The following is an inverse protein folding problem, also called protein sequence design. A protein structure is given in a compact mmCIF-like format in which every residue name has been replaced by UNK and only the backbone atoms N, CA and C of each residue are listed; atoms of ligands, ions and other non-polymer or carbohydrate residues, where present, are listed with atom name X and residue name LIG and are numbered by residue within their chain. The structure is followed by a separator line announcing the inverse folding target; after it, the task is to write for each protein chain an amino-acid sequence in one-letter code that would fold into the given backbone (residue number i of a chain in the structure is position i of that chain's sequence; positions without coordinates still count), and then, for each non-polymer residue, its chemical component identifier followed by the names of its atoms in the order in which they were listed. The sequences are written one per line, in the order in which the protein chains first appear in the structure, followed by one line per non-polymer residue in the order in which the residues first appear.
data_IF_074468650711
#
_entry.id   IF_074468650711
#
_cell.length_a   1.000
_cell.length_b   1.000
_cell.length_c   1.000
_cell.angle_alpha   90.00
_cell.angle_beta   90.00
_cell.angle_gamma   90.00
#
_symmetry.space_group_name_H-M   'P 1'
#
loop_
_entity.id
_entity.type
_entity.pdbx_description
1 polymer ?
#
# COMPACT_ATOMS: atom_id res chain seq x y z
N UNK A 1 15.22 -46.92 20.83
CA UNK A 1 15.91 -45.30 20.80
C UNK A 1 16.92 -44.78 20.15
N UNK A 2 17.81 -45.49 20.25
CA UNK A 2 19.27 -45.02 19.38
C UNK A 2 18.83 -44.92 17.88
N UNK A 3 18.51 -45.61 17.45
CA UNK A 3 18.16 -45.83 15.91
C UNK A 3 17.08 -44.55 15.36
N UNK A 4 15.81 -43.93 16.15
CA UNK A 4 15.40 -42.67 15.77
C UNK A 4 16.12 -41.45 15.64
N UNK A 5 16.83 -41.48 17.12
CA UNK A 5 17.79 -40.70 17.04
C UNK A 5 19.09 -40.49 16.23
N UNK A 6 19.32 -41.47 15.65
CA UNK A 6 20.87 -41.26 14.23
C UNK A 6 20.08 -41.28 13.87
N UNK A 7 18.97 -41.24 13.10
CA UNK A 7 17.75 -41.23 11.72
C UNK A 7 17.59 -39.83 11.55
N UNK A 8 17.00 -38.67 12.76
CA UNK A 8 16.73 -37.35 12.79
C UNK A 8 18.06 -36.88 12.83
N UNK A 9 19.24 -37.22 13.51
CA UNK A 9 20.38 -36.79 13.32
C UNK A 9 20.96 -36.58 11.46
N UNK A 10 20.73 -37.80 11.06
CA UNK A 10 21.32 -37.76 9.59
C UNK A 10 20.47 -37.54 8.59
N UNK A 11 19.09 -36.92 8.87
CA UNK A 11 18.00 -36.04 8.07
C UNK A 11 18.45 -34.49 8.56
N UNK A 12 18.80 -34.15 9.71
CA UNK A 12 19.66 -33.04 10.66
C UNK A 12 20.92 -32.49 9.85
N UNK A 13 21.74 -33.36 10.11
CA UNK A 13 23.07 -33.39 9.43
C UNK A 13 22.95 -33.23 7.83
N UNK A 14 22.04 -33.64 7.28
CA UNK A 14 21.82 -33.96 6.15
C UNK A 14 21.42 -32.42 5.20
N UNK A 15 20.01 -31.67 5.93
CA UNK A 15 19.73 -30.34 6.02
C UNK A 15 21.19 -29.48 5.99
N UNK A 16 21.91 -29.38 7.29
CA UNK A 16 22.77 -28.80 7.50
C UNK A 16 24.13 -29.33 6.78
N UNK A 17 24.27 -30.10 6.15
CA UNK A 17 25.49 -29.92 5.31
C UNK A 17 24.86 -29.71 3.54
N UNK A 18 23.87 -29.73 3.46
CA UNK A 18 22.84 -28.73 2.57
C UNK A 18 23.34 -27.13 2.39
N UNK A 19 22.94 -27.27 3.28
CA UNK A 19 22.98 -25.33 4.07
C UNK A 19 24.35 -24.97 4.10
N UNK A 20 25.44 -25.69 4.45
CA UNK A 20 26.38 -25.57 4.98
C UNK A 20 27.59 -25.36 3.65
N UNK A 21 27.16 -26.24 2.57
CA UNK A 21 27.44 -26.58 1.39
C UNK A 21 27.51 -26.01 0.53
N UNK A 22 26.32 -25.05 0.46
CA UNK A 22 25.77 -23.89 -0.01
C UNK A 22 26.54 -22.41 0.41
N UNK A 23 26.74 -22.20 1.50
CA UNK A 23 27.46 -21.09 1.92
C UNK A 23 28.68 -21.23 1.92
N UNK A 24 29.23 -22.56 1.91
CA UNK A 24 30.82 -22.43 1.58
C UNK A 24 31.07 -22.41 0.25
N UNK A 25 30.47 -22.42 -0.99
CA UNK A 25 30.50 -22.49 -2.24
C UNK A 25 30.30 -20.82 -3.06
N UNK A 26 30.16 -19.86 -1.62
CA UNK A 26 30.05 -18.58 -2.12
C UNK A 26 29.17 -17.85 -3.46
N UNK A 27 27.90 -18.82 -3.28
CA UNK A 27 26.90 -18.73 -4.36
C UNK A 27 25.73 -17.75 -3.71
N UNK A 28 25.72 -16.55 -3.08
CA UNK A 28 24.83 -15.57 -3.09
C UNK A 28 23.85 -15.68 -4.07
N UNK A 29 24.82 -15.31 -5.19
CA UNK A 29 24.22 -15.86 -6.95
C UNK A 29 23.67 -16.73 -7.30
N UNK A 30 23.59 -17.93 -6.52
CA UNK A 30 22.25 -18.45 -7.05
C UNK A 30 21.36 -18.82 -6.06
N UNK A 31 21.29 -17.86 -5.08
CA UNK A 31 19.98 -17.27 -4.45
C UNK A 31 19.84 -16.01 -5.25
N UNK A 32 20.27 -15.60 -5.32
CA UNK A 32 19.78 -14.46 -6.60
C UNK A 32 19.02 -14.46 -7.65
N UNK A 33 19.31 -16.01 -8.18
CA UNK A 33 18.76 -16.44 -9.56
C UNK A 33 17.84 -17.35 -9.35
N UNK A 34 16.82 -17.59 -8.20
CA UNK A 34 15.76 -17.77 -7.94
C UNK A 34 14.81 -17.16 -8.01
N UNK A 35 13.56 -17.16 -8.69
CA UNK A 35 11.94 -16.59 -8.37
C UNK A 35 11.97 -16.08 -7.22
N UNK A 36 10.98 -15.17 -7.09
CA UNK A 36 10.81 -15.06 -5.35
C UNK A 36 9.76 -15.92 -5.18
N UNK A 37 8.95 -16.53 -6.13
CA UNK A 37 7.91 -17.70 -5.72
C UNK A 37 8.66 -18.78 -5.56
N UNK A 38 10.00 -18.90 -6.14
CA UNK A 38 10.69 -20.40 -5.79
C UNK A 38 11.06 -20.09 -4.25
N UNK A 39 11.81 -18.95 -3.71
CA UNK A 39 11.97 -18.72 -2.37
C UNK A 39 10.82 -18.68 -1.45
N UNK A 40 9.71 -18.38 -2.19
CA UNK A 40 8.29 -18.67 -1.04
C UNK A 40 7.73 -19.92 -0.85
N UNK A 41 8.12 -20.81 -1.96
CA UNK A 41 7.85 -22.30 -1.48
C UNK A 41 8.66 -23.09 -1.32
N UNK A 42 10.22 -22.72 -1.14
CA UNK A 42 11.45 -23.79 -0.50
C UNK A 42 10.63 -23.25 1.06
N UNK A 43 10.66 -21.73 1.14
CA UNK A 43 10.34 -21.51 2.56
C UNK A 43 9.10 -22.02 3.64
N UNK A 44 8.13 -22.09 2.62
CA UNK A 44 7.17 -22.68 3.00
C UNK A 44 6.75 -24.33 3.05
N UNK A 45 8.01 -24.98 2.25
CA UNK A 45 8.30 -26.28 2.64
C UNK A 45 8.63 -26.81 3.80
N UNK A 46 10.52 -25.54 4.19
CA UNK A 46 11.15 -25.69 5.33
C UNK A 46 10.07 -25.83 6.52
N UNK A 47 9.04 -24.57 6.07
CA UNK A 47 8.06 -24.61 7.73
C UNK A 47 6.99 -25.57 7.97
N UNK A 48 6.55 -26.51 6.62
CA UNK A 48 6.28 -27.69 7.16
C UNK A 48 6.75 -28.69 7.35
N UNK A 49 7.90 -28.79 7.07
CA UNK A 49 9.28 -30.10 7.59
C UNK A 49 9.18 -29.61 9.19
N UNK A 50 9.41 -28.10 9.66
CA UNK A 50 9.56 -28.22 11.06
C UNK A 50 8.44 -28.34 11.90
N UNK A 51 6.95 -28.31 11.18
CA UNK A 51 5.71 -28.51 12.23
C UNK A 51 5.81 -29.76 11.94
N UNK A 52 6.11 -31.11 11.35
CA UNK A 52 6.15 -32.65 11.25
C UNK A 52 7.08 -32.55 12.46
N UNK A 53 8.50 -32.22 12.36
CA UNK A 53 9.48 -32.32 13.71
C UNK A 53 9.03 -32.20 14.79
N UNK A 54 8.13 -31.24 15.24
CA UNK A 54 7.67 -30.45 16.28
C UNK A 54 6.43 -31.77 16.73
N UNK A 55 5.45 -31.97 16.32
CA UNK A 55 4.39 -32.58 16.39
C UNK A 55 5.46 -34.27 16.77
N UNK A 56 6.31 -34.76 16.13
CA UNK A 56 7.26 -35.93 16.37
C UNK A 56 8.09 -35.56 17.74
N UNK A 57 8.52 -34.51 17.89
CA UNK A 57 8.86 -34.26 19.14
C UNK A 57 8.02 -34.04 20.50
N UNK A 58 6.96 -33.45 20.16
CA UNK A 58 6.15 -33.66 21.48
C UNK A 58 5.39 -34.86 21.98
N UNK A 59 5.42 -35.90 20.73
CA UNK A 59 4.94 -37.37 21.18
C UNK A 59 6.48 -38.11 22.32
N UNK A 60 7.52 -38.07 22.05
CA UNK A 60 8.58 -38.42 22.59
C UNK A 60 9.02 -37.94 24.01
N UNK A 61 8.39 -36.64 24.62
CA UNK A 61 8.75 -35.79 25.79
C UNK A 61 7.80 -36.93 27.19
N UNK A 62 8.52 -38.05 27.28
CA UNK A 62 7.95 -38.38 28.72
C UNK A 62 9.40 -38.21 29.95
N UNK A 63 10.61 -37.96 29.77
CA UNK A 63 11.45 -37.39 30.71
C UNK A 63 12.83 -36.43 30.50
N UNK A 64 12.32 -36.21 29.08
CA UNK A 64 14.23 -34.94 28.85
C UNK A 64 13.64 -33.15 28.96
N UNK A 65 13.96 -33.10 29.92
CA UNK A 65 14.74 -31.23 29.95
C UNK A 65 15.13 -31.24 28.54
N UNK A 66 15.92 -31.26 28.38
CA UNK A 66 16.46 -30.96 27.12
C UNK A 66 15.25 -30.92 25.81
N UNK A 67 14.70 -32.06 25.44
CA UNK A 67 13.86 -32.22 24.10
C UNK A 67 12.95 -31.16 24.63
N UNK A 68 12.27 -30.70 25.89
CA UNK A 68 11.46 -29.48 25.79
C UNK A 68 12.29 -27.94 25.78
N UNK A 69 13.30 -28.16 26.10
CA UNK A 69 14.10 -26.56 25.44
C UNK A 69 14.02 -26.77 23.89
N UNK A 70 14.51 -27.63 23.58
CA UNK A 70 14.40 -27.80 21.66
C UNK A 70 12.94 -27.29 20.94
N UNK A 71 12.10 -27.66 22.21
CA UNK A 71 10.64 -28.00 21.24
C UNK A 71 9.92 -26.46 21.30
N UNK A 72 10.67 -26.04 22.34
CA UNK A 72 10.30 -24.50 22.38
C UNK A 72 10.92 -23.52 21.55
N UNK A 73 12.22 -23.69 21.19
CA UNK A 73 13.02 -22.91 20.56
C UNK A 73 12.27 -23.18 19.21
N UNK A 74 11.78 -24.79 18.27
CA UNK A 74 11.40 -24.77 17.25
C UNK A 74 10.30 -24.07 17.06
N UNK A 75 9.36 -23.94 18.22
CA UNK A 75 7.87 -23.47 18.01
C UNK A 75 8.03 -22.09 17.84
N UNK A 76 9.14 -21.32 18.34
CA UNK A 76 9.40 -19.91 18.49
C UNK A 76 9.72 -19.65 16.58
N UNK A 77 10.81 -19.97 16.29
CA UNK A 77 12.15 -20.05 14.95
C UNK A 77 10.61 -20.69 13.87
N UNK A 78 9.54 -21.16 14.32
CA UNK A 78 8.26 -21.55 13.20
C UNK A 78 7.37 -20.87 13.44
N UNK A 79 7.30 -19.81 14.11
CA UNK A 79 6.26 -18.71 14.24
C UNK A 79 6.77 -17.69 13.77
N UNK A 80 7.93 -17.65 13.94
CA UNK A 80 8.70 -15.79 13.46
C UNK A 80 8.86 -16.81 11.93
N UNK A 81 8.99 -17.47 11.02
CA UNK A 81 8.86 -18.18 9.83
C UNK A 81 7.74 -17.94 9.27
N UNK A 82 6.86 -18.44 9.61
CA UNK A 82 5.53 -17.89 9.37
C UNK A 82 5.05 -16.60 8.96
N UNK A 83 5.31 -15.85 10.08
CA UNK A 83 5.29 -14.36 9.84
C UNK A 83 5.86 -13.44 8.66
N UNK A 84 7.24 -13.96 8.33
CA UNK A 84 7.95 -13.80 6.95
C UNK A 84 7.07 -14.47 5.92
N UNK A 85 6.64 -15.49 5.84
CA UNK A 85 6.08 -16.37 4.56
C UNK A 85 5.03 -15.36 4.44
N UNK A 86 3.99 -14.75 5.43
CA UNK A 86 3.02 -13.95 5.07
C UNK A 86 3.30 -12.95 4.87
N UNK A 87 4.50 -12.32 4.76
CA UNK A 87 4.75 -11.10 4.61
C UNK A 87 5.39 -10.75 3.49
N UNK A 88 6.00 -12.16 3.23
CA UNK A 88 6.88 -12.09 1.75
C UNK A 88 5.39 -12.34 0.55
N UNK A 89 4.57 -12.97 0.89
CA UNK A 89 3.06 -13.26 -0.07
C UNK A 89 2.22 -11.86 0.17
N UNK A 90 2.13 -11.31 1.14
CA UNK A 90 1.39 -9.82 1.04
C UNK A 90 2.32 -8.70 0.31
N UNK A 91 3.78 -9.12 0.14
CA UNK A 91 4.38 -8.17 -0.63
C UNK A 91 4.77 -8.75 -2.09
N UNK A 92 4.39 -9.57 -2.38
CA UNK A 92 4.12 -10.17 -3.70
C UNK A 92 2.68 -9.65 -3.92
N UNK A 93 1.80 -10.09 -3.38
CA UNK A 93 0.30 -9.55 -4.10
C UNK A 93 0.39 -8.06 -4.28
N UNK A 94 1.40 -7.42 -3.18
CA UNK A 94 1.12 -5.76 -3.36
C UNK A 94 1.70 -5.72 -5.44
N UNK A 95 3.04 -6.31 -5.10
CA UNK A 95 3.61 -6.27 -6.80
C UNK A 95 2.66 -6.27 -7.41
N UNK A 96 2.33 -7.96 -7.83
CA UNK A 96 1.00 -8.22 -8.34
C UNK A 96 0.10 -7.05 -9.09
N UNK A 97 -0.44 -6.90 -8.17
CA UNK A 97 -1.59 -5.78 -7.95
C UNK A 97 -1.08 -4.35 -8.77
N UNK A 98 0.01 -4.09 -7.85
CA UNK A 98 1.09 -2.81 -8.82
C UNK A 98 0.55 -3.05 -10.31
N UNK A 99 1.80 -4.21 -10.87
CA UNK A 99 1.99 -4.81 -11.90
C UNK A 99 0.90 -4.64 -12.70
N UNK A 100 -0.30 -5.49 -12.38
CA UNK A 100 -1.33 -5.18 -13.15
C UNK A 100 -2.32 -4.10 -13.32
N UNK A 101 -2.41 -3.35 -12.49
CA UNK A 101 -3.17 -2.26 -12.56
C UNK A 101 -2.10 -0.94 -13.34
N UNK A 102 -1.02 -0.88 -13.37
CA UNK A 102 0.30 -0.26 -13.51
C UNK A 102 -0.41 1.79 -13.26
N UNK A 103 -0.07 1.51 -12.49
CA UNK A 103 -0.55 3.39 -12.08
C UNK A 103 0.30 4.01 -12.32
N UNK A 104 0.35 5.20 -12.64
CA UNK A 104 1.02 6.49 -12.30
C UNK A 104 1.74 6.91 -11.33
N UNK A 105 2.71 7.16 -11.12
CA UNK A 105 3.51 8.01 -9.92
C UNK A 105 2.96 8.80 -9.43
N UNK A 106 2.77 9.60 -8.36
CA UNK A 106 1.95 11.03 -8.18
C UNK A 106 3.56 11.24 -7.49
N UNK A 107 4.19 10.62 -7.18
CA UNK A 107 5.28 11.04 -5.62
C UNK A 107 6.47 12.04 -6.67
N UNK A 108 6.39 12.18 -8.20
CA UNK A 108 7.30 12.59 -8.50
C UNK A 108 7.06 14.24 -9.11
N UNK A 109 5.92 14.30 -8.83
CA UNK A 109 4.63 15.93 -8.86
C UNK A 109 4.96 16.17 -7.21
N UNK A 110 4.47 15.48 -6.50
CA UNK A 110 5.05 15.57 -4.91
C UNK A 110 6.25 15.91 -4.81
N UNK A 111 7.23 15.15 -5.04
CA UNK A 111 8.99 15.83 -4.86
C UNK A 111 8.93 17.48 -5.50
N UNK A 112 8.77 17.32 -6.87
CA UNK A 112 8.74 19.14 -7.28
C UNK A 112 8.15 19.88 -6.29
N UNK A 113 7.00 19.45 -6.10
CA UNK A 113 6.35 21.02 -5.25
C UNK A 113 6.66 20.70 -4.12
N UNK A 114 7.22 19.58 -3.43
CA UNK A 114 8.16 19.68 -1.78
C UNK A 114 9.10 20.34 -1.99
N UNK A 115 10.08 20.12 -2.85
CA UNK A 115 11.37 21.08 -3.69
C UNK A 115 11.10 22.46 -3.31
N UNK A 116 10.21 23.23 -3.71
CA UNK A 116 9.47 24.29 -4.35
C UNK A 116 9.11 24.98 -3.10
N UNK A 117 8.99 24.20 -1.92
CA UNK A 117 8.35 25.00 -0.73
C UNK A 117 9.36 25.55 0.03
N UNK A 118 8.93 26.84 0.15
CA UNK A 118 9.74 27.72 1.20
C UNK A 118 9.06 27.74 2.40
N UNK A 119 9.58 27.57 3.62
CA UNK A 119 9.23 27.50 4.88
C UNK A 119 8.60 29.21 5.18
N UNK A 120 7.38 28.86 6.23
CA UNK A 120 5.99 29.77 6.44
C UNK A 120 5.23 30.08 5.32
N UNK A 121 5.13 29.37 4.02
CA UNK A 121 4.66 29.12 2.78
C UNK A 121 3.32 28.78 3.80
N UNK A 122 2.16 29.06 3.06
CA UNK A 122 0.50 28.60 3.23
C UNK A 122 0.52 28.48 4.95
N UNK A 123 1.14 28.92 5.99
CA UNK A 123 1.01 28.88 6.97
C UNK A 123 -0.57 29.23 7.70
N UNK A 124 -1.09 30.47 6.85
CA UNK A 124 -1.84 31.07 7.01
C UNK A 124 -3.19 30.00 6.91
N UNK A 125 -3.19 29.26 6.14
CA UNK A 125 -4.41 28.12 5.67
C UNK A 125 -4.74 27.15 6.45
N UNK A 126 -3.44 26.68 7.02
CA UNK A 126 -3.48 25.60 7.90
C UNK A 126 -4.05 26.10 9.58
N UNK A 127 -3.41 27.85 9.18
CA UNK A 127 -4.40 28.43 10.68
C UNK A 127 -6.11 28.22 11.08
N UNK A 128 -6.22 28.59 9.48
CA UNK A 128 -8.06 29.21 9.46
C UNK A 128 -8.72 27.83 9.50
N UNK A 129 -9.92 28.33 10.22
CA UNK A 129 -10.50 27.69 10.40
C UNK A 129 -11.32 26.81 9.31
N UNK A 130 -11.30 26.85 7.96
CA UNK A 130 -12.02 26.49 6.86
C UNK A 130 -10.56 24.81 6.57
N UNK A 131 -9.63 24.78 6.86
CA UNK A 131 -9.13 23.98 6.44
C UNK A 131 -8.96 23.05 7.88
N UNK A 132 -9.67 23.59 8.64
CA UNK A 132 -9.49 22.62 10.28
C UNK A 132 -10.67 22.65 10.35
N UNK A 133 -11.38 22.55 10.11
CA UNK A 133 -13.03 22.47 9.63
C UNK A 133 -13.04 20.95 8.72
N UNK A 134 -12.53 21.26 7.55
CA UNK A 134 -12.92 20.25 6.69
C UNK A 134 -11.36 18.94 7.01
N UNK A 135 -10.33 19.20 7.67
CA UNK A 135 -9.44 18.24 8.34
C UNK A 135 -10.17 17.52 9.18
N UNK A 136 -11.40 17.37 10.02
CA UNK A 136 -12.25 17.04 10.98
C UNK A 136 -12.76 16.60 11.08
N UNK A 137 -13.85 17.07 9.72
CA UNK A 137 -15.31 16.39 9.42
C UNK A 137 -16.12 16.79 8.08
N UNK A 138 -15.37 17.74 7.12
CA UNK A 138 -15.29 18.19 5.70
C UNK A 138 -15.51 17.10 4.52
N UNK A 139 -16.39 17.44 4.08
CA UNK A 139 -17.04 16.12 2.64
C UNK A 139 -15.77 16.59 1.54
N UNK A 140 -15.50 17.87 1.65
CA UNK A 140 -14.83 18.18 0.50
C UNK A 140 -14.00 19.68 0.34
N UNK A 141 -13.28 19.48 0.12
CA UNK A 141 -12.32 21.35 0.22
C UNK A 141 -11.62 21.06 -1.49
N UNK A 142 -12.46 22.52 -1.87
CA UNK A 142 -11.83 23.49 -3.43
C UNK A 142 -11.35 24.19 -3.57
N UNK A 143 -10.05 23.84 -3.35
CA UNK A 143 -9.22 25.16 -3.51
C UNK A 143 -8.90 26.04 -4.88
N UNK A 144 -9.32 26.72 -5.25
CA UNK A 144 -8.87 27.48 -6.63
C UNK A 144 -8.32 28.79 -6.41
N UNK A 145 -7.79 29.26 -7.47
CA UNK A 145 -6.64 30.45 -7.14
C UNK A 145 -6.07 30.75 -9.28
N UNK A 146 -5.10 32.09 -8.67
CA UNK A 146 -4.94 32.38 -10.48
C UNK A 146 -3.18 30.88 -10.77
N UNK A 147 -3.06 30.94 -12.08
CA UNK A 147 -2.21 30.34 -12.27
C UNK A 147 -0.60 30.86 -11.57
N UNK A 148 0.14 29.92 -11.25
CA UNK A 148 1.17 30.35 -10.12
C UNK A 148 1.36 30.91 -8.72
N UNK A 149 -0.27 30.91 -8.04
CA UNK A 149 -0.74 31.42 -6.82
C UNK A 149 0.02 30.22 -5.71
N UNK A 150 0.54 29.30 -6.11
CA UNK A 150 1.40 28.18 -5.09
C UNK A 150 0.20 27.33 -4.82
N UNK A 151 -0.94 26.72 -5.46
CA UNK A 151 -1.87 25.63 -5.69
C UNK A 151 -0.97 24.13 -4.92
N UNK A 152 -0.21 24.31 -6.26
CA UNK A 152 0.31 22.58 -6.08
C UNK A 152 1.14 22.09 -4.58
N UNK A 153 1.91 23.48 -4.48
CA UNK A 153 2.95 23.87 -2.97
C UNK A 153 1.91 23.56 -1.87
N UNK A 154 0.56 23.75 -2.27
CA UNK A 154 -0.59 23.84 -0.69
C UNK A 154 -1.02 22.65 -0.66
N UNK A 155 -1.13 21.84 -2.06
CA UNK A 155 -1.72 20.85 -1.77
C UNK A 155 -0.61 19.55 -1.54
N UNK A 156 0.71 19.81 -1.70
CA UNK A 156 2.27 19.20 -1.13
C UNK A 156 2.02 19.07 0.54
N UNK A 157 1.93 20.46 0.53
CA UNK A 157 1.93 20.88 2.29
C UNK A 157 0.74 20.36 3.08
N UNK A 158 -0.86 20.24 2.47
CA UNK A 158 -1.36 19.17 3.06
C UNK A 158 -1.40 17.88 2.86
N UNK A 159 -0.66 17.20 2.41
CA UNK A 159 -0.21 16.06 2.14
C UNK A 159 0.87 15.37 3.04
N UNK A 160 1.68 16.20 3.65
CA UNK A 160 2.48 16.18 4.45
C UNK A 160 1.85 16.46 5.85
N UNK A 161 0.65 17.21 6.32
CA UNK A 161 0.09 17.91 7.48
C UNK A 161 -0.80 15.91 7.28
N UNK A 162 -1.36 15.70 6.45
CA UNK A 162 -1.74 14.38 7.15
C UNK A 162 -1.27 12.67 6.68
N UNK A 163 0.03 12.95 6.27
CA UNK A 163 0.72 12.08 6.29
C UNK A 163 1.25 11.52 8.10
N UNK A 164 1.63 12.58 8.40
CA UNK A 164 1.56 12.64 10.05
C UNK A 164 0.30 11.51 10.71
N UNK A 165 -0.95 11.87 10.16
CA UNK A 165 -2.28 11.03 10.96
C UNK A 165 -1.62 9.59 10.31
N UNK A 166 -1.25 9.31 8.87
CA UNK A 166 -1.31 8.26 8.70
C UNK A 166 -0.34 7.52 9.06
N UNK A 167 1.15 7.99 9.46
CA UNK A 167 2.13 7.35 10.37
C UNK A 167 1.88 6.98 11.69
N UNK A 168 0.83 7.54 12.26
CA UNK A 168 -0.41 7.24 13.57
C UNK A 168 -1.23 6.36 13.26
N UNK A 169 -1.19 5.45 12.57
CA UNK A 169 -2.19 5.04 12.17
C UNK A 169 -3.84 5.66 12.34
N UNK A 170 -4.01 6.76 12.38
CA UNK A 170 -5.12 7.48 12.75
C UNK A 170 -6.24 7.28 11.42
N UNK A 171 -5.28 8.01 10.22
CA UNK A 171 -6.01 8.48 8.98
C UNK A 171 -5.29 7.07 7.87
N UNK A 172 -5.91 7.33 6.15
CA UNK A 172 -5.43 6.72 5.31
C UNK A 172 -5.71 7.76 4.14
N UNK A 173 -4.66 7.94 3.69
CA UNK A 173 -4.77 8.51 2.74
C UNK A 173 -4.15 8.36 1.29
N UNK A 174 -4.51 8.66 0.12
CA UNK A 174 -4.28 8.82 -1.11
C UNK A 174 -4.31 9.92 -2.02
N UNK A 175 -3.07 10.34 -2.81
CA UNK A 175 -3.64 11.57 -3.80
C UNK A 175 -2.90 11.43 -5.24
N UNK A 176 -3.28 12.40 -5.64
CA UNK A 176 -3.04 12.58 -7.41
C UNK A 176 -2.69 13.49 -7.91
N UNK A 177 -1.59 14.06 -8.75
CA UNK A 177 -1.08 15.39 -9.42
C UNK A 177 -1.71 14.69 -10.56
N UNK A 178 -2.98 15.97 -11.64
CA UNK A 178 -3.05 15.79 -13.05
C UNK A 178 -1.67 16.60 -13.01
N UNK A 179 -1.14 16.07 -14.71
CA UNK A 179 -0.09 16.83 -15.34
C UNK A 179 -0.44 16.95 -16.88
N UNK A 180 -0.61 17.94 -17.28
CA UNK A 180 -0.91 18.35 -19.04
C UNK A 180 0.44 17.79 -19.67
N UNK A 181 1.50 17.57 -19.28
CA UNK A 181 2.38 17.39 -19.74
C UNK A 181 3.20 15.65 -19.56
N UNK A 182 1.99 14.62 -19.04
CA UNK A 182 2.50 13.78 -18.72
C UNK A 182 0.89 13.09 -19.29
N UNK A 183 1.01 12.61 -20.18
CA UNK A 183 -0.34 11.50 -20.63
C UNK A 183 -0.91 10.59 -19.60
N UNK A 184 -0.33 10.04 -18.90
CA UNK A 184 -0.72 9.19 -17.87
C UNK A 184 -1.34 9.40 -16.54
N UNK A 185 -0.90 10.67 -16.72
CA UNK A 185 -1.82 11.54 -15.53
C UNK A 185 -2.88 12.34 -16.16
N UNK A 186 -3.61 12.30 -17.00
CA UNK A 186 -4.57 12.94 -17.71
C UNK A 186 -6.31 12.32 -17.53
N UNK A 187 -5.84 11.40 -17.21
CA UNK A 187 -7.44 10.32 -17.99
C UNK A 187 -7.44 9.95 -16.33
N UNK A 188 -9.07 9.72 -16.22
CA UNK A 188 -9.53 8.92 -14.87
C UNK A 188 -9.67 7.49 -15.13
N UNK A 189 -9.09 6.78 -15.98
CA UNK A 189 -8.46 5.33 -15.48
C UNK A 189 -7.43 5.59 -14.80
N UNK A 190 -6.84 6.18 -14.77
CA UNK A 190 -4.95 6.16 -14.34
C UNK A 190 -5.20 7.09 -12.80
N UNK A 191 -6.56 7.69 -12.77
CA UNK A 191 -6.61 8.72 -11.56
C UNK A 191 -7.01 7.42 -10.69
N UNK A 192 -8.30 6.40 -11.12
CA UNK A 192 -8.33 5.30 -10.51
C UNK A 192 -7.74 4.20 -9.57
N UNK A 193 -7.05 3.62 -11.05
CA UNK A 193 -5.83 2.74 -10.74
C UNK A 193 -4.85 3.43 -9.54
N UNK A 194 -4.78 4.40 -9.33
CA UNK A 194 -3.52 5.20 -8.66
C UNK A 194 -4.19 5.32 -7.10
N UNK A 195 -5.28 5.80 -7.15
CA UNK A 195 -5.80 5.78 -5.93
C UNK A 195 -5.99 4.25 -5.06
N UNK A 196 -6.65 3.41 -5.96
CA UNK A 196 -7.14 1.86 -5.35
C UNK A 196 -5.38 1.47 -4.83
N UNK A 197 -4.52 1.70 -5.86
CA UNK A 197 -3.24 1.26 -5.83
C UNK A 197 -2.28 1.85 -4.00
N UNK A 198 -2.72 3.16 -4.02
CA UNK A 198 -2.34 3.44 -2.82
C UNK A 198 -3.04 3.22 -1.43
N UNK A 199 -4.09 2.95 -1.67
CA UNK A 199 -5.55 2.67 -0.49
C UNK A 199 -5.15 0.75 -0.29
N UNK A 200 -5.15 0.24 -1.41
CA UNK A 200 -4.49 -1.50 -0.64
C UNK A 200 -3.23 -1.81 -0.19
N UNK A 201 -2.56 -0.91 -0.34
CA UNK A 201 -1.25 -1.17 0.95
C UNK A 201 -1.28 -0.30 2.94
N UNK A 202 -2.83 0.72 2.71
CA UNK A 202 -3.09 1.05 3.95
C UNK A 202 -4.13 0.09 4.52
N UNK A 203 -4.65 -0.86 4.72
CA UNK A 203 -4.83 -2.13 5.75
C UNK A 203 -5.26 -3.51 4.86
N UNK A 204 -5.60 -4.66 5.25
CA UNK A 204 -5.47 -5.91 5.33
C UNK A 204 -6.96 -5.96 4.89
N UNK A 205 -8.16 -5.28 5.06
CA UNK A 205 -9.04 -4.93 4.76
C UNK A 205 -9.43 -4.71 3.13
N UNK A 206 -8.60 -3.54 2.67
CA UNK A 206 -8.09 -2.64 1.22
C UNK A 206 -7.67 -3.25 0.50
N UNK A 207 -6.88 -4.34 1.08
CA UNK A 207 -5.84 -5.36 0.27
C UNK A 207 -6.76 -6.13 -0.50
N UNK A 208 -7.36 -6.48 0.35
CA UNK A 208 -8.51 -7.98 0.40
C UNK A 208 -9.51 -7.69 -0.64
N UNK A 209 -10.14 -6.50 -0.44
CA UNK A 209 -11.09 -5.83 -1.85
C UNK A 209 -10.20 -5.54 -2.92
N UNK A 210 -9.34 -5.18 -2.90
CA UNK A 210 -8.40 -5.35 -4.41
C UNK A 210 -8.24 -6.48 -4.74
N UNK A 211 -7.72 -7.80 -3.71
CA UNK A 211 -6.87 -8.87 -4.37
C UNK A 211 -8.17 -9.40 -4.80
N UNK A 212 -9.45 -9.80 -4.45
CA UNK A 212 -10.57 -10.14 -4.67
C UNK A 212 -10.77 -9.65 -6.40
N UNK A 213 -10.95 -8.34 -7.01
CA UNK A 213 -10.92 -7.93 -7.92
C UNK A 213 -9.93 -8.28 -9.00
N UNK A 214 -8.97 -8.37 -8.31
CA UNK A 214 -7.70 -8.95 -9.47
C UNK A 214 -8.08 -10.47 -9.86
N UNK A 215 -8.18 -11.55 -8.68
CA UNK A 215 -8.29 -12.71 -8.88
C UNK A 215 -9.86 -12.83 -9.92
N UNK A 216 -10.71 -11.90 -9.69
CA UNK A 216 -11.61 -12.09 -10.37
C UNK A 216 -11.85 -11.50 -12.10
N UNK A 217 -10.70 -11.10 -12.24
CA UNK A 217 -9.98 -10.28 -13.63
C UNK A 217 -9.17 -11.29 -14.02
N UNK A 218 -9.02 -12.85 -13.90
CA UNK A 218 -8.06 -13.89 -14.10
C UNK A 218 -6.97 -14.03 -13.86
N UNK A 219 -7.01 -13.65 -12.25
CA UNK A 219 -5.71 -13.22 -11.65
C UNK A 219 -4.68 -11.87 -11.99
N UNK A 220 -5.07 -10.69 -13.25
CA UNK A 220 -4.76 -9.62 -13.76
C UNK A 220 -4.49 -10.19 -15.22
N UNK A 221 -5.28 -11.13 -15.66
CA UNK A 221 -5.36 -11.58 -17.49
C UNK A 221 -6.31 -10.54 -17.78
N UNK A 222 -7.11 -10.26 -17.54
CA UNK A 222 -7.83 -8.61 -18.29
C UNK A 222 -7.97 -7.36 -17.50
N UNK A 223 -7.91 -6.27 -17.55
CA UNK A 223 -8.56 -4.80 -17.66
C UNK A 223 -9.70 -4.89 -16.67
N UNK A 224 -9.95 -4.10 -15.70
CA UNK A 224 -10.70 -3.96 -15.22
C UNK A 224 -11.93 -2.86 -16.30
N UNK A 225 -12.88 -2.40 -16.24
CA UNK A 225 -13.49 -0.69 -16.75
C UNK A 225 -13.33 0.05 -15.97
N UNK A 226 -13.45 1.28 -15.73
CA UNK A 226 -13.54 2.64 -14.86
C UNK A 226 -14.98 2.60 -14.28
N UNK A 227 -16.11 1.43 -14.53
CA UNK A 227 -17.39 1.27 -13.43
C UNK A 227 -16.43 0.45 -12.10
N UNK A 228 -16.05 -0.44 -12.75
CA UNK A 228 -15.52 -1.63 -12.08
C UNK A 228 -14.81 -0.79 -10.65
N UNK A 229 -13.81 -0.55 -11.23
CA UNK A 229 -12.23 0.69 -10.78
C UNK A 229 -13.63 1.65 -9.77
N UNK A 230 -14.67 2.45 -9.73
CA UNK A 230 -15.37 3.61 -8.85
C UNK A 230 -16.04 2.24 -7.84
N UNK A 231 -16.86 1.36 -8.20
CA UNK A 231 -17.41 0.45 -7.52
C UNK A 231 -15.99 -0.46 -6.47
N UNK A 232 -15.28 -0.69 -6.60
CA UNK A 232 -13.99 -1.25 -5.78
C UNK A 232 -13.35 0.46 -5.09
N UNK A 233 -13.27 1.11 -5.44
CA UNK A 233 -13.22 2.53 -4.88
C UNK A 233 -14.18 2.35 -3.34
N UNK A 234 -15.20 2.99 -4.09
CA UNK A 234 -16.30 2.93 -2.83
C UNK A 234 -16.51 1.59 -1.83
N UNK A 235 -16.05 0.60 -2.68
CA UNK A 235 -16.19 -0.59 -1.27
C UNK A 235 -14.99 -0.16 -0.29
N UNK A 236 -13.74 0.21 -0.67
CA UNK A 236 -12.70 0.50 -0.24
C UNK A 236 -12.93 1.79 1.09
N UNK A 237 -13.82 2.96 0.21
CA UNK A 237 -14.21 3.90 1.23
C UNK A 237 -15.46 3.52 2.21
N UNK A 238 -15.70 2.63 2.46
CA UNK A 238 -17.34 2.00 2.66
C UNK A 238 -16.67 1.21 4.12
N UNK A 239 -15.92 1.12 4.01
CA UNK A 239 -15.14 0.42 5.44
C UNK A 239 -15.65 0.28 6.33
N UNK A 240 -16.34 -0.18 7.48
CA UNK A 240 -17.03 -0.05 8.49
C UNK A 240 -15.83 0.37 10.17
N UNK A 241 -16.00 1.13 10.99
CA UNK A 241 -14.97 1.76 11.11
C UNK A 241 -13.88 1.78 11.28
N UNK A 242 -13.13 2.75 9.87
CA UNK A 242 -11.87 2.75 9.55
C UNK A 242 -11.93 4.19 9.85
N UNK A 243 -10.74 4.78 9.94
CA UNK A 243 -9.69 6.19 10.63
C UNK A 243 -10.48 6.95 9.19
N UNK A 244 -10.19 8.31 8.71
CA UNK A 244 -10.75 8.88 8.05
C UNK A 244 -10.06 8.32 6.60
N UNK A 245 -10.43 8.72 5.57
CA UNK A 245 -9.51 8.79 4.16
C UNK A 245 -9.64 10.33 3.57
N UNK A 246 -8.50 10.61 3.86
CA UNK A 246 -8.50 11.52 2.44
C UNK A 246 -7.80 11.66 1.07
N UNK A 247 -8.26 11.76 0.51
CA UNK A 247 -7.84 12.41 -0.92
C UNK A 247 -8.05 13.21 -1.72
N UNK A 248 -6.36 13.76 -1.72
CA UNK A 248 -5.72 14.77 -2.42
C UNK A 248 -5.48 14.95 -4.01
N UNK A 249 -6.00 15.63 -4.61
CA UNK A 249 -6.38 15.82 -5.85
C UNK A 249 -5.61 17.53 -6.47
N UNK A 250 -4.45 17.56 -7.13
CA UNK A 250 -4.10 18.75 -7.51
C UNK A 250 -4.38 19.05 -9.18
N UNK A 251 -4.68 19.85 -9.66
CA UNK A 251 -4.62 20.06 -11.00
C UNK A 251 -5.75 19.68 -11.54
N UNK A 252 -6.39 19.14 -10.52
CA UNK A 252 -8.17 18.59 -11.43
C UNK A 252 -8.65 19.29 -12.98
N UNK A 253 -8.20 20.38 -13.16
CA UNK A 253 -8.71 21.24 -14.21
C UNK A 253 -7.68 20.89 -15.59
N UNK A 254 -6.63 20.39 -15.33
CA UNK A 254 -5.61 19.47 -16.32
C UNK A 254 -6.13 18.26 -16.91
N UNK A 255 -7.19 17.89 -16.52
CA UNK A 255 -8.16 16.54 -17.04
C UNK A 255 -8.95 17.15 -18.20
N UNK A 256 -8.72 16.23 -19.39
CA UNK A 256 -9.27 16.82 -20.35
C UNK A 256 -10.36 15.99 -20.21
N UNK A 257 -11.35 17.70 -21.06
CA UNK A 257 -12.90 17.61 -20.99
C UNK A 257 -13.42 16.42 -22.14
N UNK A 258 -13.68 15.53 -21.72
CA UNK A 258 -14.48 14.84 -22.80
C UNK A 258 -15.57 15.29 -23.69
N UNK A 259 -15.83 15.93 -25.01
CA UNK A 259 -16.42 16.17 -25.70
C UNK A 259 -18.26 16.19 -25.49
N UNK A 260 -18.73 16.83 -24.10
CA UNK A 260 -19.63 17.09 -24.11
C UNK A 260 -20.28 17.48 -22.78
N UNK A 261 -19.23 16.71 -21.76
CA UNK A 261 -19.22 16.73 -20.48
C UNK A 261 -19.01 18.55 -19.77
N UNK A 262 -19.41 18.88 -18.89
CA UNK A 262 -18.89 19.75 -18.35
C UNK A 262 -17.64 19.71 -17.62
N UNK A 263 -16.49 20.64 -17.39
CA UNK A 263 -15.88 20.72 -16.74
C UNK A 263 -15.82 19.79 -15.45
N UNK A 264 -14.82 19.15 -15.00
CA UNK A 264 -14.63 19.23 -13.23
C UNK A 264 -15.07 20.56 -12.28
N UNK A 265 -14.92 21.32 -12.72
CA UNK A 265 -15.42 22.62 -12.06
C UNK A 265 -16.60 22.96 -11.83
N UNK A 266 -17.19 22.95 -13.23
CA UNK A 266 -18.89 23.25 -13.58
C UNK A 266 -19.03 21.72 -13.04
N UNK A 267 -19.42 20.79 -12.54
CA UNK A 267 -19.77 19.83 -12.11
C UNK A 267 -19.71 19.99 -10.44
N UNK A 268 -18.90 20.42 -10.12
CA UNK A 268 -18.65 20.80 -8.58
C UNK A 268 -19.53 21.92 -7.86
N UNK A 269 -19.27 22.89 -9.00
CA UNK A 269 -20.22 23.99 -9.19
C UNK A 269 -21.72 23.92 -9.16
N UNK A 270 -21.99 22.73 -9.99
CA UNK A 270 -23.70 22.86 -10.34
C UNK A 270 -24.34 22.18 -9.37
N UNK A 271 -23.76 21.21 -8.68
CA UNK A 271 -24.50 19.81 -8.00
C UNK A 271 -24.86 20.26 -6.29
N UNK A 272 -24.37 21.52 -5.64
CA UNK A 272 -24.78 22.03 -4.50
C UNK A 272 -24.94 23.28 -4.16
N UNK A 273 -26.01 23.65 -3.51
CA UNK A 273 -25.97 25.34 -2.82
C UNK A 273 -24.64 25.48 -2.47
N UNK A 274 -24.29 27.06 -2.72
CA UNK A 274 -23.15 27.47 -2.35
C UNK A 274 -22.03 27.17 -1.64
N UNK A 275 -20.79 26.67 -2.48
CA UNK A 275 -19.01 26.16 -1.69
C UNK A 275 -19.39 27.42 -0.65
N UNK A 276 -18.37 27.00 0.30
CA UNK A 276 -18.08 27.98 1.10
C UNK A 276 -17.23 29.10 0.34
N UNK A 277 -17.63 29.84 0.30
CA UNK A 277 -16.81 31.22 -0.36
C UNK A 277 -15.75 31.65 0.20
N UNK A 278 -14.53 31.47 0.00
CA UNK A 278 -12.96 32.38 0.97
C UNK A 278 -13.53 33.45 1.24
N UNK A 279 -13.27 33.89 2.70
CA UNK A 279 -12.95 35.27 2.56
C UNK A 279 -12.31 36.23 1.71
N UNK A 280 -12.76 37.49 2.28
CA UNK A 280 -12.29 38.19 0.86
C UNK A 280 -10.31 38.54 0.52
N UNK A 281 -10.49 38.35 0.98
CA UNK A 281 -8.83 37.55 1.18
C UNK A 281 -8.22 36.91 0.26
N UNK A 282 -8.70 35.91 0.11
CA UNK A 282 -8.65 34.62 -1.35
C UNK A 282 -8.36 35.22 -2.48
N UNK A 283 -9.19 36.48 -3.25
CA UNK A 283 -9.26 36.61 -4.33
C UNK A 283 -7.58 37.67 -4.58
N UNK A 284 -7.00 37.49 -4.32
CA UNK A 284 -5.74 38.13 -4.52
C UNK A 284 -4.28 37.06 -4.43
N UNK A 285 -4.86 35.84 -5.08
CA UNK A 285 -4.27 34.62 -5.02
C UNK A 285 -3.83 34.35 -6.69
#
# INVERSE_FOLDING_TARGET
MTDIIVKIMVEVLGILAIATKEMRQGSTKALDKLTHDEVLMATAQVLKLAHSVNDKVNIIIDDGKEAKATSKEVKVIMQQTENKVDEAKRNQLQQDLRKWLSPPDPSTNHNIARASHHSGTASWFFQGSIFKEWKSRGPLLWVHGKPGSGKSILCSTIIQDIEAMCEAGIAFMAYFYFDFRDANKQNRHNLLTSLLTQLSTRSNHTCDILSNLYSSHNNGGRQPSDDVLIHCLKLMLSIPNQGPVYIVLDALDECPNTSGMPSPREQVYGNRDRPAQLPRQCRDL
#
